data_IF_401044470511
#
_entry.id   IF_401044470511
#
_cell.length_a   1.000
_cell.length_b   1.000
_cell.length_c   1.000
_cell.angle_alpha   90.00
_cell.angle_beta   90.00
_cell.angle_gamma   90.00
#
_symmetry.space_group_name_H-M   'P 1'
#
loop_
_entity.id
_entity.type
_entity.pdbx_description
1 polymer ?
#
# COMPACT_ATOMS: atom_id res chain seq x y z
N UNK A 1 1.75 24.47 -3.57
CA UNK A 1 1.95 22.69 -3.47
C UNK A 1 1.05 22.01 -3.88
N UNK A 2 0.27 22.17 -5.01
CA UNK A 2 -0.99 21.04 -5.03
C UNK A 2 -0.51 19.65 -4.64
N UNK A 3 -0.90 19.34 -3.47
CA UNK A 3 -0.16 17.44 -3.32
C UNK A 3 -1.01 16.50 -4.34
N UNK A 4 -0.77 15.91 -4.80
CA UNK A 4 -1.43 14.88 -5.56
C UNK A 4 -1.73 13.66 -4.36
N UNK A 5 -1.43 13.63 -3.07
CA UNK A 5 -1.62 12.89 -2.56
C UNK A 5 -2.43 13.81 -1.14
N UNK A 6 -3.61 13.16 -0.66
CA UNK A 6 -4.96 13.84 0.49
C UNK A 6 -4.50 13.19 1.54
N UNK A 7 -3.81 12.04 1.65
CA UNK A 7 -3.46 11.92 3.01
C UNK A 7 -2.11 10.77 3.19
N UNK A 8 -1.20 10.56 4.29
CA UNK A 8 -0.72 9.67 4.59
C UNK A 8 -1.21 8.81 5.50
N UNK A 9 -1.31 7.62 5.30
CA UNK A 9 -1.22 6.58 6.28
C UNK A 9 -0.02 5.69 7.06
N UNK A 10 0.02 5.49 8.39
CA UNK A 10 1.16 4.43 8.60
C UNK A 10 0.54 3.21 9.17
N UNK A 11 1.45 2.24 8.78
CA UNK A 11 1.08 1.38 8.74
C UNK A 11 2.24 0.53 9.79
N UNK A 12 1.44 0.91 11.19
CA UNK A 12 3.04 0.85 12.25
C UNK A 12 2.17 -0.76 13.44
N UNK A 13 0.69 -1.17 13.06
CA UNK A 13 0.99 -2.33 13.35
C UNK A 13 1.23 -3.51 11.88
N UNK A 14 1.67 -4.72 12.73
CA UNK A 14 2.58 -5.53 11.68
C UNK A 14 1.91 -6.61 10.61
N UNK A 15 0.01 -6.05 10.40
CA UNK A 15 -0.60 -6.17 9.49
C UNK A 15 -2.23 -5.59 9.14
N UNK A 16 -1.64 -5.14 8.54
CA UNK A 16 -3.34 -4.23 7.79
C UNK A 16 -4.41 -5.23 7.86
N UNK A 17 -5.96 -4.49 8.32
CA UNK A 17 -6.89 -5.25 8.00
C UNK A 17 -7.05 -5.76 6.66
N UNK A 18 -8.11 -6.70 6.15
CA UNK A 18 -8.52 -6.34 4.66
C UNK A 18 -9.61 -5.32 4.67
N UNK A 19 -9.23 -4.62 3.84
CA UNK A 19 -10.40 -3.18 3.00
C UNK A 19 -10.29 -3.13 1.80
N UNK A 20 -10.94 -2.17 1.14
CA UNK A 20 -10.72 -1.29 -0.27
C UNK A 20 -10.60 -0.48 0.01
N UNK A 21 -9.80 0.57 -0.69
CA UNK A 21 -9.64 2.06 -0.37
C UNK A 21 -11.05 3.09 -1.61
N UNK A 22 -12.13 2.79 -0.61
CA UNK A 22 -13.49 3.79 -0.46
C UNK A 22 -13.25 5.34 -0.89
N UNK A 23 -13.84 6.39 -1.75
CA UNK A 23 -13.60 7.46 -2.55
C UNK A 23 -12.43 8.22 -3.47
N UNK A 24 -11.96 6.80 -3.53
CA UNK A 24 -10.85 7.21 -4.76
C UNK A 24 -11.29 7.51 -6.15
N UNK A 25 -10.75 8.80 -7.06
CA UNK A 25 -10.83 8.77 -8.42
C UNK A 25 -10.51 7.42 -9.16
N UNK A 26 -10.69 6.96 -10.27
CA UNK A 26 -10.37 6.40 -11.36
C UNK A 26 -9.30 7.11 -12.03
N UNK A 27 -8.48 8.49 -11.56
CA UNK A 27 -7.27 8.82 -11.99
C UNK A 27 -5.84 8.92 -10.92
N UNK A 28 -6.51 8.35 -10.10
CA UNK A 28 -5.15 8.65 -9.13
C UNK A 28 -5.06 6.92 -8.98
N UNK A 29 -4.03 6.88 -8.08
CA UNK A 29 -3.18 6.04 -7.92
C UNK A 29 -2.62 6.21 -6.32
N UNK A 30 -2.76 4.85 -5.67
CA UNK A 30 -2.24 4.38 -4.52
C UNK A 30 -0.92 4.27 -4.39
N UNK A 31 0.28 4.91 -3.76
CA UNK A 31 1.43 5.07 -3.55
C UNK A 31 1.93 4.23 -1.90
N UNK A 32 2.21 3.20 -1.95
CA UNK A 32 3.00 2.45 -0.73
C UNK A 32 4.47 2.52 -0.59
N UNK A 33 5.05 2.65 0.21
CA UNK A 33 6.46 2.69 0.83
C UNK A 33 6.64 1.57 2.02
N UNK A 34 7.74 0.90 1.58
CA UNK A 34 8.41 0.46 3.41
C UNK A 34 9.49 1.15 3.72
N UNK A 35 9.32 1.75 5.02
CA UNK A 35 10.86 1.71 5.47
C UNK A 35 10.93 1.16 7.13
N UNK A 36 12.05 0.81 7.22
CA UNK A 36 12.53 -0.23 8.27
C UNK A 36 13.19 -1.23 8.01
N UNK A 37 13.75 -2.06 9.73
CA UNK A 37 14.18 -3.56 9.05
C UNK A 37 13.28 -4.44 9.25
N UNK A 38 13.15 -5.13 8.74
CA UNK A 38 11.99 -6.49 9.08
C UNK A 38 12.31 -7.32 7.88
N UNK A 39 12.17 -8.31 8.01
CA UNK A 39 12.72 -9.65 7.21
C UNK A 39 11.44 -10.61 6.58
N UNK A 40 10.24 -10.56 7.07
CA UNK A 40 8.62 -10.86 6.45
C UNK A 40 7.87 -9.56 6.50
N UNK A 41 7.64 -9.22 5.17
CA UNK A 41 5.92 -8.95 5.00
C UNK A 41 5.26 -9.48 3.91
N UNK A 42 4.38 -9.25 3.71
CA UNK A 42 3.85 -10.14 1.99
C UNK A 42 2.83 -8.81 1.64
N UNK A 43 2.65 -8.44 0.54
CA UNK A 43 1.57 -7.72 -0.03
C UNK A 43 0.65 -8.34 -0.68
N UNK A 44 -0.74 -8.39 -0.46
CA UNK A 44 -1.82 -9.31 -1.03
C UNK A 44 -3.18 -8.64 -1.81
N UNK A 45 -2.85 -8.75 -2.98
CA UNK A 45 -4.49 -8.76 -3.51
C UNK A 45 -5.21 -9.95 -3.32
N UNK A 46 -5.97 -10.05 -3.04
CA UNK A 46 -6.98 -11.04 -2.80
C UNK A 46 -8.02 -11.39 -4.10
N UNK A 47 -8.92 -10.49 -4.77
CA UNK A 47 -9.09 -10.32 -5.51
C UNK A 47 -8.65 -11.26 -7.07
N UNK A 48 -7.10 -10.67 -7.13
CA UNK A 48 -6.31 -10.54 -8.21
C UNK A 48 -4.99 -12.20 -7.71
N UNK A 49 -5.56 -12.84 -6.99
CA UNK A 49 -4.78 -13.83 -6.21
C UNK A 49 -2.94 -13.29 -6.62
N UNK A 50 -2.88 -12.69 -6.49
CA UNK A 50 -1.75 -11.92 -6.48
C UNK A 50 -1.10 -11.94 -4.82
N UNK A 51 -0.04 -12.22 -4.36
CA UNK A 51 1.21 -12.18 -3.79
C UNK A 51 2.89 -11.60 -3.81
N UNK A 52 2.89 -10.91 -3.00
CA UNK A 52 4.18 -10.39 -3.69
C UNK A 52 4.96 -10.17 -2.09
N UNK A 53 6.50 -10.85 -2.62
CA UNK A 53 7.16 -10.23 -0.78
C UNK A 53 7.01 -8.90 -1.01
N UNK A 54 7.32 -8.46 0.45
CA UNK A 54 6.84 -7.02 0.59
C UNK A 54 8.30 -6.28 1.43
N UNK A 55 9.53 -6.24 1.01
CA UNK A 55 10.23 -6.21 1.61
C UNK A 55 10.34 -4.75 1.61
N UNK A 56 11.79 -4.48 2.99
CA UNK A 56 12.13 -3.07 3.05
C UNK A 56 12.60 -1.98 1.66
N UNK A 57 12.31 -1.14 1.46
CA UNK A 57 12.87 -0.30 0.38
C UNK A 57 12.13 -0.35 -1.02
N UNK A 58 10.97 -1.31 -0.66
CA UNK A 58 10.14 -1.61 -2.12
C UNK A 58 8.80 -0.40 -2.04
N UNK A 59 8.91 0.48 -3.81
CA UNK A 59 7.73 1.13 -3.59
C UNK A 59 7.08 0.22 -4.58
N UNK A 60 4.92 0.17 -4.19
CA UNK A 60 4.34 -0.30 -5.11
C UNK A 60 3.29 0.73 -5.42
N UNK A 61 2.94 1.00 -6.78
CA UNK A 61 2.09 1.94 -7.32
C UNK A 61 1.02 0.81 -7.94
N UNK A 62 -0.33 1.22 -7.42
CA UNK A 62 -1.45 0.44 -7.87
C UNK A 62 -3.08 1.07 -7.65
N UNK A 63 -4.20 0.83 -7.99
CA UNK A 63 -5.26 1.77 -7.51
C UNK A 63 -5.59 0.70 -6.72
N UNK A 64 -6.19 1.13 -5.53
CA UNK A 64 -7.07 -0.03 -4.04
C UNK A 64 -8.40 0.37 -4.17
#
# INVERSE_FOLDING_TARGET
>A
WPTVFHGISVISNQITPEHIDYNDSWAWYDQLLTIGNYSQAVFTLKDLKLSFDYKPGIVIHFCG
#
